data_IF_157684095292
#
_entry.id   IF_157684095292
#
_cell.length_a   1.000
_cell.length_b   1.000
_cell.length_c   1.000
_cell.angle_alpha   90.00
_cell.angle_beta   90.00
_cell.angle_gamma   90.00
#
_symmetry.space_group_name_H-M   'P 1'
#
loop_
_entity.id
_entity.type
_entity.pdbx_description
1 polymer ?
#
# COMPACT_ATOMS: atom_id res chain seq x y z
N UNK A 1 -17.18 5.80 -11.56
CA UNK A 1 -16.10 6.88 -10.50
C UNK A 1 -15.34 6.52 -10.46
N UNK A 2 -13.82 7.09 -10.28
CA UNK A 2 -12.28 6.61 -9.94
C UNK A 2 -12.75 5.38 -8.94
N UNK A 3 -11.84 4.36 -8.97
CA UNK A 3 -12.06 3.43 -7.50
C UNK A 3 -11.54 3.82 -6.66
N UNK A 4 -12.15 3.42 -5.68
CA UNK A 4 -11.09 3.80 -3.99
C UNK A 4 -10.24 2.49 -3.75
N UNK A 5 -8.88 3.47 -3.61
CA UNK A 5 -7.63 2.73 -2.94
C UNK A 5 -8.05 1.46 -2.12
N UNK A 6 -9.39 1.63 -1.24
CA UNK A 6 -9.78 0.57 -0.43
C UNK A 6 -10.17 -0.64 -1.45
N UNK A 7 -11.04 -0.04 -2.46
CA UNK A 7 -11.61 -1.13 -3.23
C UNK A 7 -10.32 -2.35 -4.06
N UNK A 8 -9.07 -1.28 -4.40
CA UNK A 8 -7.96 -1.79 -4.89
C UNK A 8 -7.21 -2.63 -3.90
N UNK A 9 -6.69 -2.63 -2.26
CA UNK A 9 -6.56 -3.37 -1.87
C UNK A 9 -7.17 -4.25 -1.46
N UNK A 10 -8.55 -4.33 -0.88
CA UNK A 10 -9.37 -5.24 -1.24
C UNK A 10 -9.33 -6.49 -2.39
N UNK A 11 -9.05 -5.88 -3.64
CA UNK A 11 -9.06 -6.33 -4.60
C UNK A 11 -8.08 -6.87 -5.13
N UNK A 12 -6.73 -6.75 -4.66
CA UNK A 12 -5.66 -7.67 -4.59
C UNK A 12 -5.54 -8.46 -3.97
N UNK A 13 -6.09 -8.82 -2.76
CA UNK A 13 -5.38 -9.29 -1.45
C UNK A 13 -6.62 -10.87 -1.68
N UNK A 14 -8.02 -10.05 -2.22
CA UNK A 14 -9.00 -11.08 -2.38
C UNK A 14 -8.60 -11.71 -3.81
N UNK A 15 -8.56 -11.18 -4.90
CA UNK A 15 -8.20 -11.55 -5.71
C UNK A 15 -6.74 -12.73 -6.04
N UNK A 16 -5.97 -12.59 -5.38
CA UNK A 16 -5.07 -13.48 -4.93
C UNK A 16 -5.60 -14.55 -4.63
N UNK A 17 -6.51 -14.80 -3.46
CA UNK A 17 -6.95 -16.20 -2.93
C UNK A 17 -8.04 -16.88 -4.13
N UNK A 18 -9.04 -15.61 -4.92
CA UNK A 18 -9.99 -16.16 -6.09
C UNK A 18 -9.05 -16.50 -7.23
N UNK A 19 -7.79 -15.99 -7.81
CA UNK A 19 -7.13 -17.14 -8.16
C UNK A 19 -6.76 -18.47 -7.98
N UNK A 20 -6.38 -18.29 -6.94
CA UNK A 20 -5.33 -19.67 -6.45
C UNK A 20 -6.51 -20.74 -6.14
N UNK A 21 -7.50 -20.28 -5.47
CA UNK A 21 -8.98 -21.03 -5.49
C UNK A 21 -9.27 -21.78 -6.90
N UNK A 22 -9.53 -20.81 -8.15
CA UNK A 22 -9.80 -21.04 -9.58
C UNK A 22 -8.40 -22.22 -9.67
N UNK A 23 -7.88 -21.92 -10.02
CA UNK A 23 -6.37 -22.67 -10.45
C UNK A 23 -6.05 -23.61 -10.18
N UNK A 24 -6.43 -24.08 -8.87
CA UNK A 24 -5.98 -25.61 -8.40
C UNK A 24 -6.80 -26.79 -8.88
N UNK A 25 -7.85 -25.89 -9.70
CA UNK A 25 -8.76 -26.80 -10.10
C UNK A 25 -7.99 -27.85 -11.15
N UNK A 26 -7.31 -27.49 -11.82
CA UNK A 26 -6.18 -28.19 -12.93
C UNK A 26 -4.51 -28.36 -12.83
N UNK A 27 -4.44 -28.12 -11.69
CA UNK A 27 -3.22 -28.18 -11.27
C UNK A 27 -3.08 -29.47 -11.27
N UNK A 28 -1.04 -29.02 -11.92
CA UNK A 28 -0.30 -30.72 -11.99
C UNK A 28 -0.63 -31.07 -13.19
N UNK A 29 -2.22 -30.87 -14.06
CA UNK A 29 -2.58 -31.09 -15.38
C UNK A 29 -1.71 -30.22 -16.60
N UNK A 30 -1.25 -31.10 -17.91
CA UNK A 30 -0.59 -30.23 -19.11
C UNK A 30 -1.81 -29.60 -19.73
N UNK A 31 -1.62 -28.55 -20.49
CA UNK A 31 -2.39 -27.28 -21.18
C UNK A 31 -2.82 -28.37 -21.91
N UNK A 32 -4.61 -28.19 -22.39
CA UNK A 32 -5.38 -28.77 -22.93
C UNK A 32 -5.69 -30.32 -23.08
N UNK A 33 -5.04 -30.74 -22.05
CA UNK A 33 -5.66 -31.98 -21.17
C UNK A 33 -7.30 -32.59 -20.58
N UNK A 34 -7.28 -31.23 -20.42
CA UNK A 34 -8.52 -30.36 -19.09
C UNK A 34 -9.50 -30.11 -19.94
N UNK A 35 -10.37 -30.42 -19.54
CA UNK A 35 -12.14 -29.44 -19.94
C UNK A 35 -11.53 -28.06 -19.45
N UNK A 36 -12.06 -26.82 -20.37
CA UNK A 36 -11.64 -25.57 -19.88
C UNK A 36 -12.19 -25.34 -18.32
N UNK A 37 -11.35 -24.83 -17.40
CA UNK A 37 -12.13 -23.86 -16.43
C UNK A 37 -12.56 -22.57 -16.65
N UNK A 38 -13.99 -23.02 -16.12
CA UNK A 38 -15.03 -21.57 -16.73
C UNK A 38 -15.48 -21.07 -15.56
N UNK A 39 -15.09 -21.37 -14.26
CA UNK A 39 -15.92 -20.86 -12.59
C UNK A 39 -15.16 -21.32 -11.36
N UNK A 40 -14.76 -20.58 -10.95
CA UNK A 40 -14.30 -21.40 -9.28
C UNK A 40 -15.64 -22.55 -8.49
N UNK A 41 -14.79 -23.78 -9.04
CA UNK A 41 -15.30 -25.17 -9.34
C UNK A 41 -14.55 -26.09 -7.95
N UNK A 42 -13.31 -26.20 -7.25
CA UNK A 42 -12.61 -26.40 -6.57
C UNK A 42 -12.63 -27.99 -7.14
N UNK A 43 -12.08 -29.01 -6.79
CA UNK A 43 -11.50 -30.50 -7.41
C UNK A 43 -10.09 -30.44 -7.19
N UNK A 44 -9.13 -30.39 -8.18
CA UNK A 44 -8.01 -30.59 -8.46
C UNK A 44 -7.72 -31.65 -7.76
N UNK A 45 -5.65 -31.63 -7.52
CA UNK A 45 -4.97 -32.66 -7.23
C UNK A 45 -5.68 -33.19 -5.37
N UNK A 46 -5.83 -32.12 -4.79
CA UNK A 46 -6.32 -31.92 -3.24
C UNK A 46 -7.86 -32.07 -2.92
N UNK A 47 -8.57 -32.43 -4.54
CA UNK A 47 -10.10 -32.38 -4.16
C UNK A 47 -10.72 -31.19 -3.04
N UNK A 48 -10.24 -30.07 -3.56
CA UNK A 48 -10.59 -29.52 -2.17
C UNK A 48 -12.38 -28.92 -3.14
N UNK A 49 -13.11 -28.32 -1.89
CA UNK A 49 -14.32 -28.01 -1.69
C UNK A 49 -13.74 -26.21 -3.21
N UNK A 50 -14.93 -26.14 -3.54
CA UNK A 50 -15.28 -24.81 -4.56
C UNK A 50 -15.06 -23.41 -3.52
N UNK A 51 -13.83 -22.30 -3.43
CA UNK A 51 -13.58 -21.17 -2.91
C UNK A 51 -12.78 -22.12 -1.92
N UNK A 52 -12.04 -22.90 -1.55
CA UNK A 52 -10.62 -23.58 -0.18
C UNK A 52 -9.91 -23.14 -2.07
N UNK A 53 -8.37 -22.63 -1.30
CA UNK A 53 -7.54 -22.03 -1.89
C UNK A 53 -6.07 -22.66 -1.22
N UNK A 54 -5.09 -22.98 -1.85
CA UNK A 54 -4.21 -23.39 -1.74
C UNK A 54 -2.89 -23.00 -0.52
N UNK A 55 -1.41 -23.36 -0.96
CA UNK A 55 -0.42 -22.61 -0.09
C UNK A 55 -0.27 -21.23 -0.41
N UNK A 56 -0.27 -20.96 -1.49
CA UNK A 56 -0.64 -19.76 -1.89
C UNK A 56 -0.78 -17.78 -1.31
N UNK A 57 -1.97 -18.47 -0.61
CA UNK A 57 -3.01 -18.05 0.20
C UNK A 57 -2.76 -17.87 1.35
N UNK A 58 -2.36 -19.30 1.89
CA UNK A 58 -2.22 -19.82 3.34
C UNK A 58 -0.64 -18.66 3.82
N UNK A 59 0.33 -18.59 2.96
CA UNK A 59 1.26 -18.16 2.75
C UNK A 59 1.35 -16.47 3.06
N UNK A 60 0.19 -16.33 1.86
CA UNK A 60 -0.29 -14.52 1.94
C UNK A 60 -0.41 -14.18 3.28
N UNK A 61 -1.47 -14.93 3.86
CA UNK A 61 -2.33 -14.36 5.11
C UNK A 61 -1.35 -14.66 6.42
N UNK A 62 -0.06 -15.81 6.26
CA UNK A 62 0.85 -15.73 7.04
C UNK A 62 1.53 -14.20 6.83
N UNK A 63 2.04 -13.82 5.67
CA UNK A 63 2.90 -12.45 5.54
C UNK A 63 2.07 -11.43 6.01
N UNK A 64 0.78 -11.03 5.44
CA UNK A 64 -0.42 -10.45 5.82
C UNK A 64 -0.52 -10.20 7.69
N UNK A 65 -0.51 -11.21 8.11
CA UNK A 65 -0.59 -11.11 10.07
C UNK A 65 0.41 -10.84 10.28
N UNK A 66 1.93 -11.13 9.93
CA UNK A 66 2.98 -10.68 10.40
C UNK A 66 3.58 -9.23 10.25
N UNK A 67 3.27 -8.49 8.87
CA UNK A 67 3.52 -7.51 9.06
C UNK A 67 2.26 -6.75 9.85
N UNK A 68 1.18 -6.87 10.34
CA UNK A 68 0.44 -6.24 11.20
C UNK A 68 0.46 -6.57 12.67
N UNK A 69 0.60 -7.45 12.81
CA UNK A 69 1.49 -7.66 14.24
C UNK A 69 2.50 -6.94 14.65
N UNK A 70 3.19 -6.91 13.66
CA UNK A 70 4.97 -6.36 14.45
C UNK A 70 5.35 -4.74 13.73
N UNK A 71 4.00 -4.56 12.93
CA UNK A 71 3.90 -2.92 12.38
C UNK A 71 5.12 -2.41 11.86
N UNK A 72 5.09 -3.89 10.79
CA UNK A 72 6.83 -4.05 10.04
C UNK A 72 7.15 -5.09 9.68
N UNK A 73 8.64 -4.98 8.83
CA UNK A 73 8.76 -6.62 8.34
C UNK A 73 9.50 -6.83 9.73
N UNK A 74 9.02 -8.18 10.09
CA UNK A 74 10.48 -8.80 10.52
C UNK A 74 10.15 -10.65 9.84
N UNK A 75 11.15 -10.66 9.43
CA UNK A 75 11.61 -11.68 8.81
C UNK A 75 11.33 -12.86 9.80
N UNK A 76 11.46 -12.95 10.86
CA UNK A 76 11.25 -14.41 11.56
C UNK A 76 10.15 -14.28 12.31
N UNK A 77 9.53 -13.24 12.25
CA UNK A 77 8.04 -13.51 12.62
C UNK A 77 7.58 -14.08 11.25
N UNK A 78 7.53 -13.86 10.11
CA UNK A 78 7.41 -14.55 8.75
C UNK A 78 7.50 -15.73 8.64
N UNK A 79 8.51 -16.29 9.05
CA UNK A 79 8.87 -17.95 8.66
C UNK A 79 8.52 -18.45 10.28
N UNK A 80 8.26 -18.20 11.06
CA UNK A 80 7.66 -18.37 12.33
C UNK A 80 6.02 -19.07 12.03
N UNK A 81 5.27 -18.19 11.04
CA UNK A 81 3.82 -18.27 10.66
C UNK A 81 4.17 -18.80 9.47
N UNK A 82 4.90 -18.98 8.89
CA UNK A 82 5.06 -20.26 7.65
C UNK A 82 5.17 -21.78 8.43
N UNK A 83 6.01 -21.52 9.92
CA UNK A 83 6.32 -23.13 10.53
C UNK A 83 4.55 -23.36 10.81
N UNK A 84 4.38 -22.33 11.76
CA UNK A 84 3.14 -22.45 12.28
C UNK A 84 1.69 -23.06 11.20
N UNK A 85 1.81 -22.66 9.82
CA UNK A 85 1.05 -23.22 9.20
C UNK A 85 1.60 -24.40 8.32
N UNK A 86 2.67 -24.63 8.39
CA UNK A 86 3.55 -26.03 7.96
C UNK A 86 3.06 -27.10 9.03
N UNK A 87 3.36 -27.17 10.20
CA UNK A 87 3.45 -28.05 11.13
C UNK A 87 1.90 -28.11 11.48
N UNK A 88 0.98 -27.14 11.76
CA UNK A 88 -0.37 -27.16 12.72
C UNK A 88 -1.61 -26.19 11.80
N UNK A 89 -1.26 -26.65 10.09
CA UNK A 89 -2.41 -25.80 9.39
C UNK A 89 -2.77 -24.78 9.36
N UNK A 90 -2.08 -23.60 10.23
CA UNK A 90 -2.95 -22.95 10.47
C UNK A 90 -2.75 -21.33 9.50
N UNK A 91 -3.82 -21.02 9.68
CA UNK A 91 -4.33 -20.39 7.97
C UNK A 91 -4.42 -20.56 7.02
N UNK A 92 -4.97 -22.17 6.94
CA UNK A 92 -5.03 -23.17 5.95
C UNK A 92 -6.31 -23.32 5.60
N UNK A 93 -6.96 -23.50 4.56
CA UNK A 93 -8.54 -23.61 3.96
C UNK A 93 -8.93 -25.10 4.26
N UNK A 94 -8.35 -25.82 4.38
CA UNK A 94 -8.14 -27.40 4.91
C UNK A 94 -8.08 -27.78 6.36
N UNK A 95 -7.56 -26.50 7.30
CA UNK A 95 -6.61 -27.14 8.66
C UNK A 95 -5.57 -27.87 8.99
N UNK A 96 -5.18 -28.37 7.86
CA UNK A 96 -3.87 -28.53 7.56
C UNK A 96 -3.11 -28.13 6.40
N UNK A 97 -1.82 -28.33 6.89
CA UNK A 97 -1.07 -27.83 5.20
C UNK A 97 -0.76 -29.10 4.34
N UNK A 98 -0.89 -28.39 3.46
CA UNK A 98 -1.26 -29.50 1.72
C UNK A 98 -0.24 -28.79 0.95
N UNK A 99 0.08 -29.28 0.26
CA UNK A 99 0.76 -28.30 -1.51
C UNK A 99 2.51 -27.50 -1.30
N UNK A 100 2.66 -27.77 0.23
CA UNK A 100 4.40 -27.22 0.19
C UNK A 100 4.50 -27.56 -0.77
N UNK A 101 5.60 -26.08 -1.56
CA UNK A 101 6.40 -26.45 -2.80
C UNK A 101 7.90 -26.75 -1.69
N UNK A 102 8.65 -28.03 -2.51
CA UNK A 102 9.55 -28.21 -2.18
C UNK A 102 11.20 -27.29 -1.85
N UNK A 103 11.18 -26.07 -2.26
CA UNK A 103 11.82 -24.87 -1.59
C UNK A 103 11.67 -24.26 -0.62
N UNK A 104 10.49 -24.41 -0.19
CA UNK A 104 9.50 -23.77 1.25
C UNK A 104 9.69 -24.71 1.82
N UNK A 105 9.54 -25.84 1.94
CA UNK A 105 9.66 -26.90 3.15
C UNK A 105 11.32 -27.19 3.10
N UNK A 106 12.58 -26.56 2.26
CA UNK A 106 13.28 -26.61 2.82
C UNK A 106 13.92 -25.73 3.17
N UNK A 107 13.54 -24.43 2.96
CA UNK A 107 13.71 -23.29 3.54
C UNK A 107 13.39 -22.98 5.27
N UNK A 108 12.00 -23.51 5.33
CA UNK A 108 11.50 -24.06 6.67
C UNK A 108 12.12 -24.62 7.39
N UNK A 109 12.38 -25.90 6.84
CA UNK A 109 13.66 -26.96 7.58
C UNK A 109 14.97 -26.35 8.15
N UNK A 110 15.49 -25.47 7.72
CA UNK A 110 16.65 -24.91 7.67
C UNK A 110 16.71 -24.35 8.77
N UNK A 111 15.62 -23.24 8.43
CA UNK A 111 15.10 -22.22 9.92
C UNK A 111 15.15 -22.51 11.08
N UNK A 112 14.14 -23.66 10.64
CA UNK A 112 14.25 -24.31 12.40
C UNK A 112 14.97 -24.90 12.57
N UNK A 113 16.16 -25.62 12.32
CA UNK A 113 17.10 -25.97 12.77
C UNK A 113 18.45 -25.04 12.86
N UNK A 114 18.42 -23.89 11.91
CA UNK A 114 19.37 -22.92 12.42
C UNK A 114 18.95 -21.29 12.78
N UNK A 115 18.01 -21.03 12.86
CA UNK A 115 17.23 -19.85 13.42
C UNK A 115 17.24 -18.38 12.26
N UNK A 116 18.15 -18.66 10.91
CA UNK A 116 18.44 -17.73 9.72
C UNK A 116 16.98 -17.74 9.53
N UNK A 117 16.50 -16.46 9.63
CA UNK A 117 15.00 -16.06 8.69
C UNK A 117 15.72 -16.01 7.29
N UNK A 118 16.20 -15.34 6.66
CA UNK A 118 16.79 -15.57 5.55
C UNK A 118 17.10 -16.51 4.67
N UNK A 119 16.54 -18.05 4.70
CA UNK A 119 16.53 -19.12 4.49
C UNK A 119 16.34 -19.69 3.10
N UNK A 120 16.23 -18.93 2.55
CA UNK A 120 15.84 -18.83 0.83
C UNK A 120 17.27 -19.23 -0.28
N UNK A 121 17.47 -20.49 -0.86
CA UNK A 121 18.45 -20.91 -1.42
C UNK A 121 18.67 -19.81 -2.70
N UNK A 122 20.23 -19.56 -2.64
CA UNK A 122 20.54 -18.73 -3.82
C UNK A 122 20.90 -19.72 -5.13
N UNK A 123 20.18 -20.67 -5.27
CA UNK A 123 20.78 -21.42 -6.39
C UNK A 123 19.85 -20.80 -7.53
N UNK A 124 20.22 -20.17 -8.71
CA UNK A 124 19.64 -20.08 -9.89
C UNK A 124 18.67 -21.33 -10.29
N UNK A 125 18.81 -22.81 -10.19
CA UNK A 125 17.89 -23.49 -10.13
C UNK A 125 16.80 -24.11 -9.28
N UNK A 126 16.90 -23.04 -8.20
CA UNK A 126 15.41 -22.99 -7.22
C UNK A 126 14.63 -21.66 -7.49
N UNK A 127 14.97 -21.02 -8.45
CA UNK A 127 14.11 -20.23 -9.11
C UNK A 127 12.87 -20.16 -9.09
N UNK A 128 12.31 -20.67 -7.99
CA UNK A 128 10.18 -20.97 -8.07
C UNK A 128 9.84 -19.81 -7.80
N UNK A 129 8.28 -19.73 -8.27
CA UNK A 129 7.24 -18.95 -8.05
C UNK A 129 6.94 -18.41 -6.88
N UNK A 130 7.01 -19.98 -5.69
CA UNK A 130 6.07 -19.30 -4.48
C UNK A 130 6.72 -18.07 -3.72
N UNK A 131 7.67 -17.51 -3.58
CA UNK A 131 7.38 -16.11 -3.14
C UNK A 131 6.75 -14.94 -3.73
N UNK A 132 6.32 -14.99 -5.49
CA UNK A 132 5.63 -14.07 -6.13
C UNK A 132 3.78 -14.76 -5.87
N UNK A 133 3.82 -15.87 -5.33
CA UNK A 133 2.27 -16.10 -4.86
C UNK A 133 1.31 -15.16 -3.93
N UNK A 134 2.27 -15.10 -2.76
CA UNK A 134 2.36 -14.22 -1.35
C UNK A 134 2.40 -12.97 -1.64
N UNK A 135 2.68 -12.10 -2.54
CA UNK A 135 3.63 -11.13 -2.84
C UNK A 135 2.46 -9.80 -2.46
N UNK A 136 1.22 -9.54 -2.30
CA UNK A 136 0.12 -8.42 -2.15
C UNK A 136 0.50 -8.51 -1.15
N UNK A 137 0.00 -9.03 0.55
CA UNK A 137 0.14 -7.90 1.67
C UNK A 137 1.40 -7.24 1.94
N UNK A 138 2.33 -7.37 1.28
CA UNK A 138 3.35 -6.88 1.40
C UNK A 138 3.99 -5.08 0.47
N UNK A 139 3.22 -5.72 -0.35
CA UNK A 139 3.05 -4.10 -1.46
C UNK A 139 1.89 -3.55 -0.70
N UNK A 140 0.99 -3.90 -0.17
CA UNK A 140 -0.48 -3.05 0.44
C UNK A 140 0.26 -2.26 1.75
N UNK A 141 1.12 -3.37 2.54
CA UNK A 141 1.70 -2.47 3.83
C UNK A 141 2.22 -1.34 3.88
N UNK A 142 3.13 -1.53 2.38
CA UNK A 142 4.43 -0.24 2.49
C UNK A 142 3.98 0.56 1.53
N UNK A 143 2.78 0.36 0.74
CA UNK A 143 2.47 1.24 -0.18
C UNK A 143 2.44 2.76 0.45
N UNK A 144 2.56 4.11 0.34
CA UNK A 144 2.86 4.38 -1.63
C UNK A 144 4.45 4.61 -1.09
N UNK A 145 5.18 4.11 -0.22
CA UNK A 145 6.49 4.48 -0.26
C UNK A 145 7.34 2.91 -1.27
N UNK A 146 7.46 3.58 -2.75
CA UNK A 146 8.19 2.70 -3.53
C UNK A 146 9.03 1.73 -3.09
N UNK A 147 9.82 1.98 -2.31
CA UNK A 147 11.69 2.35 -2.25
C UNK A 147 11.88 1.22 -1.24
N UNK A 148 10.57 1.11 -0.13
CA UNK A 148 10.33 -0.05 0.73
C UNK A 148 9.28 -0.77 0.51
N UNK A 149 8.47 -0.40 -0.41
CA UNK A 149 7.72 -1.71 -1.25
C UNK A 149 8.83 -2.61 -2.04
N UNK A 150 9.27 -2.09 -2.71
CA UNK A 150 10.60 -2.79 -3.22
C UNK A 150 11.61 -3.48 -2.62
N UNK A 151 12.33 -2.74 -1.13
CA UNK A 151 13.02 -3.87 -0.70
C UNK A 151 12.51 -4.97 -0.02
N UNK A 152 11.27 -4.52 0.53
CA UNK A 152 10.52 -5.92 1.38
C UNK A 152 10.04 -6.62 0.50
N UNK A 153 9.90 -6.71 -0.62
CA UNK A 153 9.32 -7.32 -1.74
C UNK A 153 10.36 -8.13 -1.97
N UNK A 154 11.64 -8.05 -2.47
CA UNK A 154 13.01 -8.41 -2.30
C UNK A 154 13.36 -9.43 -1.12
N UNK A 155 12.95 -8.75 0.28
CA UNK A 155 13.62 -9.30 1.70
C UNK A 155 12.40 -10.76 2.28
N UNK A 156 11.14 -9.88 1.75
CA UNK A 156 10.30 -11.16 2.20
C UNK A 156 10.22 -12.84 0.90
N UNK A 157 10.91 -11.99 -0.18
CA UNK A 157 11.57 -13.35 -1.44
C UNK A 157 12.56 -14.00 -0.42
N UNK A 158 13.35 -13.68 -0.30
CA UNK A 158 15.00 -14.33 0.44
C UNK A 158 14.44 -14.96 1.72
N UNK A 159 13.34 -15.09 2.55
CA UNK A 159 13.06 -15.62 3.30
C UNK A 159 12.83 -17.32 2.84
N UNK A 160 12.48 -17.66 1.70
CA UNK A 160 12.39 -19.03 1.13
C UNK A 160 12.64 -19.08 -0.50
N UNK A 161 12.99 -18.19 -1.25
CA UNK A 161 13.25 -17.91 -1.94
C UNK A 161 14.74 -16.93 -2.26
N UNK A 162 15.73 -17.52 -2.53
CA UNK A 162 17.10 -16.37 -2.51
C UNK A 162 17.77 -16.22 -3.53
N UNK A 163 16.87 -16.93 -4.87
CA UNK A 163 17.55 -16.79 -6.20
C UNK A 163 17.60 -15.28 -7.02
N UNK A 164 18.47 -14.69 -7.59
CA UNK A 164 18.41 -13.44 -8.25
C UNK A 164 17.31 -13.40 -8.69
N UNK A 165 16.34 -14.08 -9.62
CA UNK A 165 16.00 -13.82 -10.68
C UNK A 165 14.41 -14.04 -9.31
N UNK A 166 14.48 -14.88 -8.61
CA UNK A 166 12.73 -14.75 -7.81
C UNK A 166 12.72 -13.36 -7.11
N UNK A 167 13.76 -12.79 -6.52
CA UNK A 167 13.84 -11.69 -6.16
C UNK A 167 13.58 -10.50 -6.62
N UNK A 168 14.19 -10.56 -8.03
CA UNK A 168 13.68 -9.21 -9.15
C UNK A 168 12.35 -9.47 -9.83
N UNK A 169 12.25 -10.71 -10.23
CA UNK A 169 10.76 -10.79 -10.07
C UNK A 169 9.70 -10.90 -9.15
N UNK A 170 10.20 -10.38 -7.62
CA UNK A 170 9.23 -10.35 -7.32
C UNK A 170 9.00 -8.35 -7.14
N UNK A 171 10.37 -7.99 -6.90
CA UNK A 171 10.57 -6.81 -6.83
C UNK A 171 9.42 -5.64 -8.18
N UNK A 172 9.73 -6.21 -9.45
CA UNK A 172 8.92 -5.94 -10.78
C UNK A 172 7.66 -6.11 -10.58
N UNK A 173 7.39 -7.23 -10.05
CA UNK A 173 5.94 -7.63 -10.16
C UNK A 173 4.95 -6.24 -8.40
N UNK A 174 5.84 -6.44 -7.29
CA UNK A 174 5.33 -5.35 -6.62
C UNK A 174 5.34 -4.30 -7.23
N UNK A 175 6.05 -3.72 -8.00
CA UNK A 175 6.16 -2.76 -8.24
C UNK A 175 4.77 -2.21 -9.32
N UNK A 176 4.24 -2.93 -10.38
CA UNK A 176 3.04 -3.16 -11.24
C UNK A 176 1.77 -3.11 -10.11
N UNK A 177 2.09 -3.61 -8.89
CA UNK A 177 1.01 -3.57 -7.95
C UNK A 177 0.84 -2.47 -7.65
N UNK A 178 1.67 -2.01 -7.35
CA UNK A 178 2.04 -0.53 -6.51
C UNK A 178 1.38 0.78 -7.55
N UNK A 179 1.56 0.32 -8.97
CA UNK A 179 1.39 1.48 -10.04
C UNK A 179 -0.05 1.18 -10.05
N UNK A 180 -0.95 -0.15 -9.89
CA UNK A 180 -2.26 -0.55 -10.37
C UNK A 180 -3.08 0.25 -8.90
N UNK A 181 -2.41 0.23 -7.87
CA UNK A 181 -2.87 0.82 -6.61
C UNK A 181 -2.76 2.19 -6.90
N UNK A 182 -2.14 2.74 -7.88
CA UNK A 182 -1.91 4.55 -8.04
C UNK A 182 -2.91 5.16 -9.09
N UNK A 183 -3.74 4.14 -9.17
CA UNK A 183 -4.80 4.10 -10.88
C UNK A 183 -3.86 4.38 -12.01
N UNK A 184 -2.69 3.84 -11.83
CA UNK A 184 -1.98 3.40 -13.73
C UNK A 184 -2.88 2.56 -14.55
N UNK A 185 -3.18 3.23 -16.21
CA UNK A 185 -3.30 2.53 -17.17
C UNK A 185 -2.91 0.84 -17.04
N UNK A 186 -3.59 0.62 -18.25
CA UNK A 186 -2.98 -0.80 -18.58
C UNK A 186 -1.69 -0.59 -19.35
N UNK A 187 -1.77 0.61 -20.22
CA UNK A 187 -0.86 1.13 -21.19
C UNK A 187 0.47 1.27 -19.93
N UNK A 188 0.06 2.08 -18.89
CA UNK A 188 1.26 2.39 -18.21
C UNK A 188 1.88 1.51 -17.60
N UNK A 189 1.33 -0.29 -17.04
CA UNK A 189 1.35 -1.27 -16.96
C UNK A 189 2.21 -2.02 -17.24
N UNK A 190 2.52 -1.85 -19.01
CA UNK A 190 3.35 -2.35 -20.23
C UNK A 190 4.43 -2.48 -19.73
N UNK A 191 5.55 -1.61 -19.26
CA UNK A 191 6.48 -1.27 -19.33
C UNK A 191 6.91 -0.48 -18.27
N UNK A 192 8.18 -0.69 -17.28
CA UNK A 192 9.03 -0.51 -16.18
C UNK A 192 10.90 0.14 -16.76
N UNK A 193 10.26 0.90 -17.18
CA UNK A 193 11.53 1.52 -17.60
C UNK A 193 12.95 2.62 -16.23
N UNK A 194 12.00 3.13 -15.21
CA UNK A 194 12.45 3.75 -14.41
C UNK A 194 13.27 2.74 -12.48
N UNK A 195 12.94 1.60 -13.14
CA UNK A 195 13.48 0.39 -12.61
C UNK A 195 15.24 -0.38 -13.52
N UNK A 196 15.86 -1.02 -13.16
CA UNK A 196 16.99 -1.01 -13.56
C UNK A 196 17.55 -2.49 -13.13
N UNK A 197 17.16 -3.19 -13.69
CA UNK A 197 17.18 -5.25 -12.95
C UNK A 197 18.17 -5.69 -13.51
N UNK A 198 18.97 -6.15 -13.03
CA UNK A 198 20.54 -7.35 -13.20
C UNK A 198 20.33 -8.53 -14.35
N UNK A 199 19.31 -9.16 -14.12
CA UNK A 199 18.55 -10.42 -14.46
C UNK A 199 18.64 -10.13 -15.62
N UNK A 200 18.97 -10.60 -16.62
CA UNK A 200 18.47 -10.39 -18.13
C UNK A 200 16.77 -10.33 -18.68
N UNK A 201 16.56 -11.89 -17.78
CA UNK A 201 15.47 -12.22 -18.12
C UNK A 201 13.85 -11.27 -17.75
N UNK A 202 14.23 -10.58 -16.39
CA UNK A 202 13.25 -10.08 -15.80
C UNK A 202 13.64 -8.91 -16.47
N UNK A 203 15.06 -8.21 -16.96
CA UNK A 203 14.76 -6.88 -17.44
C UNK A 203 14.33 -6.65 -18.73
N UNK A 204 14.24 -8.07 -19.34
CA UNK A 204 13.16 -8.23 -20.88
C UNK A 204 11.82 -8.14 -20.56
N UNK A 205 11.35 -8.82 -19.31
CA UNK A 205 10.29 -8.87 -19.20
C UNK A 205 9.52 -7.34 -18.68
N UNK A 206 10.48 -6.31 -17.79
CA UNK A 206 9.96 -5.08 -17.65
C UNK A 206 9.42 -4.59 -18.87
N UNK A 207 10.25 -4.65 -19.59
CA UNK A 207 10.52 -4.14 -21.06
C UNK A 207 9.38 -4.58 -22.14
N UNK A 208 8.22 -5.20 -21.23
CA UNK A 208 7.17 -5.69 -22.16
C UNK A 208 7.30 -6.76 -23.16
N UNK A 209 8.20 -7.58 -22.94
CA UNK A 209 8.70 -8.74 -24.50
C UNK A 209 7.77 -9.74 -24.43
N UNK A 210 6.73 -9.72 -22.86
CA UNK A 210 5.74 -10.63 -22.79
C UNK A 210 4.23 -10.35 -24.70
N UNK A 211 4.11 -9.20 -24.84
CA UNK A 211 3.25 -7.97 -25.16
C UNK A 211 2.89 -9.28 -26.31
N UNK A 212 3.50 -9.13 -27.51
CA UNK A 212 3.59 -9.80 -28.41
C UNK A 212 3.66 -11.18 -28.81
N UNK A 213 3.84 -12.07 -27.56
CA UNK A 213 3.96 -13.34 -27.88
C UNK A 213 2.74 -13.63 -27.73
N UNK A 214 2.57 -15.28 -28.60
CA UNK A 214 1.20 -16.06 -28.98
C UNK A 214 1.12 -16.64 -27.72
N UNK A 215 -0.11 -17.05 -27.40
CA UNK A 215 -0.80 -17.93 -26.40
C UNK A 215 0.30 -19.29 -25.97
N UNK A 216 0.52 -19.75 -26.98
CA UNK A 216 1.21 -21.30 -27.20
C UNK A 216 3.02 -20.90 -26.85
N UNK A 217 3.18 -19.72 -27.24
CA UNK A 217 4.67 -19.35 -26.04
C UNK A 217 4.59 -19.41 -24.71
N UNK A 218 3.60 -19.08 -24.20
CA UNK A 218 3.41 -18.92 -22.89
C UNK A 218 3.25 -20.36 -21.87
N UNK A 219 4.11 -20.12 -20.56
CA UNK A 219 4.47 -20.57 -19.90
C UNK A 219 3.98 -20.72 -18.81
N UNK A 220 3.02 -21.38 -17.51
CA UNK A 220 2.71 -20.76 -16.67
C UNK A 220 3.52 -22.07 -15.20
N UNK A 221 4.44 -22.38 -15.24
CA UNK A 221 5.00 -23.60 -14.59
C UNK A 221 6.01 -22.90 -13.65
N UNK A 222 6.52 -23.91 -12.96
CA UNK A 222 6.89 -23.31 -11.31
C UNK A 222 8.41 -22.34 -11.10
N UNK A 223 8.55 -22.00 -12.41
CA UNK A 223 9.64 -21.23 -12.57
C UNK A 223 9.46 -19.44 -12.60
N UNK A 224 9.86 -18.77 -11.55
CA UNK A 224 8.97 -17.39 -11.66
C UNK A 224 9.06 -16.26 -12.65
N UNK A 225 10.28 -16.48 -13.67
CA UNK A 225 9.72 -15.60 -14.67
C UNK A 225 8.84 -16.02 -15.63
N UNK A 226 8.68 -17.45 -15.89
CA UNK A 226 7.72 -18.13 -16.75
C UNK A 226 6.74 -17.70 -15.98
N UNK A 227 6.24 -18.03 -14.86
CA UNK A 227 4.74 -17.38 -14.07
C UNK A 227 4.30 -16.51 -14.02
N UNK A 228 5.61 -15.30 -13.90
CA UNK A 228 5.68 -13.72 -14.15
C UNK A 228 5.06 -13.45 -15.54
N UNK A 229 5.54 -14.27 -16.22
CA UNK A 229 5.43 -13.64 -17.96
C UNK A 229 3.53 -14.09 -18.60
N UNK A 230 3.44 -15.24 -17.64
CA UNK A 230 2.01 -15.80 -17.70
C UNK A 230 1.12 -14.80 -17.25
N UNK A 231 1.36 -14.36 -16.03
CA UNK A 231 0.57 -13.78 -15.22
C UNK A 231 0.15 -12.40 -15.55
N UNK A 232 1.33 -11.84 -16.22
CA UNK A 232 1.54 -10.48 -17.30
C UNK A 232 0.60 -10.30 -18.55
N UNK A 233 0.87 -11.36 -19.29
CA UNK A 233 0.57 -11.78 -20.66
C UNK A 233 -1.44 -12.18 -20.62
N UNK A 234 -1.86 -12.51 -19.06
CA UNK A 234 -3.17 -13.20 -19.16
C UNK A 234 -3.72 -11.80 -18.92
N UNK A 235 -3.47 -10.89 -17.80
CA UNK A 235 -3.58 -9.35 -17.60
C UNK A 235 -4.02 -8.56 -18.97
N UNK A 236 -3.00 -8.69 -19.61
CA UNK A 236 -2.57 -7.81 -21.04
C UNK A 236 -3.76 -7.79 -22.03
N UNK A 237 -4.25 -9.25 -21.89
CA UNK A 237 -4.69 -10.07 -23.00
C UNK A 237 -6.64 -9.81 -22.46
N UNK A 238 -7.02 -9.38 -21.54
CA UNK A 238 -8.26 -10.01 -20.95
C UNK A 238 -8.50 -8.39 -20.46
N UNK A 239 -9.93 -8.27 -20.59
CA UNK A 239 -11.06 -7.04 -19.95
C UNK A 239 -11.08 -7.05 -18.96
N UNK A 240 -11.59 -7.72 -18.15
CA UNK A 240 -11.62 -8.04 -16.92
C UNK A 240 -11.00 -8.96 -16.33
N UNK A 241 -11.07 -8.85 -15.02
CA UNK A 241 -10.51 -10.23 -13.70
C UNK A 241 -10.93 -11.27 -14.26
N UNK A 242 -12.08 -11.54 -14.16
CA UNK A 242 -12.48 -13.19 -14.88
C UNK A 242 -11.81 -13.85 -15.92
N UNK A 243 -11.77 -13.04 -16.76
CA UNK A 243 -10.97 -13.39 -18.31
C UNK A 243 -9.76 -13.75 -17.60
N UNK A 244 -9.08 -12.72 -16.80
CA UNK A 244 -7.58 -12.67 -16.66
C UNK A 244 -7.72 -14.08 -16.12
N UNK A 245 -8.03 -14.12 -14.54
CA UNK A 245 -7.59 -15.23 -14.22
C UNK A 245 -8.27 -16.94 -14.83
N UNK A 246 -8.99 -17.13 -15.61
CA UNK A 246 -9.48 -18.25 -16.22
C UNK A 246 -8.38 -18.27 -17.32
N UNK A 247 -7.72 -17.41 -18.11
CA UNK A 247 -7.01 -17.38 -18.55
C UNK A 247 -5.52 -17.98 -18.14
N UNK A 248 -5.27 -17.66 -17.14
CA UNK A 248 -4.14 -18.08 -16.42
C UNK A 248 -4.51 -19.41 -16.26
N UNK A 249 -5.27 -19.72 -15.37
CA UNK A 249 -5.65 -21.15 -14.79
C UNK A 249 -5.77 -22.16 -16.15
N UNK A 250 -6.19 -21.67 -17.02
CA UNK A 250 -6.08 -22.47 -18.62
C UNK A 250 -4.95 -22.72 -19.20
N UNK A 251 -3.97 -22.02 -18.73
CA UNK A 251 -2.60 -22.38 -19.02
C UNK A 251 -1.99 -23.72 -18.74
N UNK A 252 -2.80 -24.71 -17.24
CA UNK A 252 -1.99 -25.79 -16.98
C UNK A 252 -0.82 -25.63 -16.35
N UNK A 253 -0.74 -26.93 -16.16
CA UNK A 253 0.69 -27.05 -14.91
C UNK A 253 0.64 -26.38 -13.65
N UNK A 254 0.95 -25.47 -13.71
CA UNK A 254 1.51 -24.33 -12.16
C UNK A 254 0.61 -23.60 -12.35
N UNK A 255 -0.86 -23.82 -12.61
CA UNK A 255 -2.18 -23.18 -12.42
C UNK A 255 -2.50 -22.54 -11.70
N UNK A 256 -2.75 -22.87 -10.21
CA UNK A 256 -3.25 -21.90 -9.35
C UNK A 256 -1.91 -20.63 -9.14
N UNK A 257 -0.76 -21.17 -8.82
CA UNK A 257 0.07 -20.29 -8.62
C UNK A 257 -0.01 -18.60 -9.73
N UNK A 258 0.22 -19.03 -11.11
CA UNK A 258 0.18 -18.42 -12.24
C UNK A 258 -1.06 -17.60 -12.03
N UNK A 259 -2.96 -18.53 -11.60
CA UNK A 259 -3.69 -17.54 -11.47
C UNK A 259 -3.45 -16.66 -9.82
N UNK A 260 -3.17 -16.85 -8.95
CA UNK A 260 -3.13 -16.32 -7.74
C UNK A 260 -1.93 -14.55 -8.11
N UNK A 261 -0.82 -15.33 -8.89
CA UNK A 261 -0.20 -13.89 -9.32
C UNK A 261 -1.17 -12.94 -10.14
N UNK A 262 -1.58 -13.31 -11.43
CA UNK A 262 -2.51 -12.33 -12.02
C UNK A 262 -3.52 -12.11 -11.12
N UNK A 263 -4.19 -12.53 -10.34
CA UNK A 263 -5.18 -12.28 -9.49
C UNK A 263 -5.06 -10.84 -8.45
N UNK A 264 -3.56 -10.63 -7.75
CA UNK A 264 -3.60 -9.80 -7.43
C UNK A 264 -3.30 -8.57 -8.25
N UNK A 265 -2.98 -8.48 -9.27
CA UNK A 265 -2.58 -7.18 -10.28
C UNK A 265 -3.72 -6.67 -10.66
N UNK A 266 -4.77 -7.70 -11.44
CA UNK A 266 -6.11 -7.95 -11.59
C UNK A 266 -7.07 -7.39 -10.67
N UNK A 267 -6.81 -7.97 -9.49
CA UNK A 267 -7.66 -7.23 -8.18
C UNK A 267 -7.19 -6.12 -7.97
N UNK A 268 -5.67 -5.65 -7.68
CA UNK A 268 -5.17 -4.15 -7.84
C UNK A 268 -6.21 -3.24 -8.34
N UNK A 269 -5.98 -3.80 -9.89
CA UNK A 269 -6.53 -2.87 -10.91
C UNK A 269 -7.63 -2.87 -11.10
N UNK A 270 -8.84 -3.98 -11.01
CA UNK A 270 -10.32 -3.25 -11.37
C UNK A 270 -10.70 -3.40 -10.25
N UNK A 271 -10.50 -3.85 -8.91
CA UNK A 271 -11.06 -3.44 -7.43
C UNK A 271 -11.61 -4.58 -7.15
N UNK A 272 -12.29 -4.48 -5.66
CA UNK A 272 -13.20 -5.75 -5.23
C UNK A 272 -14.37 -5.80 -6.23
N UNK A 273 -14.80 -5.02 -6.67
CA UNK A 273 -16.02 -4.95 -7.74
C UNK A 273 -16.04 -5.83 -8.87
N UNK A 274 -14.68 -5.81 -9.49
CA UNK A 274 -14.01 -6.25 -11.02
C UNK A 274 -14.49 -8.06 -10.63
N UNK A 275 -14.23 -8.36 -9.33
CA UNK A 275 -14.27 -10.12 -9.31
C UNK A 275 -15.90 -10.06 -9.24
N UNK A 276 -15.57 -11.24 -9.67
CA UNK A 276 -17.41 -11.67 -9.67
C UNK A 276 -17.94 -11.99 -8.44
N UNK A 277 -18.95 -11.81 -8.33
CA UNK A 277 -19.66 -11.61 -6.59
C UNK A 277 -19.40 -13.40 -6.51
N UNK A 278 -20.08 -13.84 -7.32
CA UNK A 278 -20.48 -15.62 -6.82
C UNK A 278 -19.21 -16.13 -6.39
N UNK A 279 -18.04 -15.40 -7.00
CA UNK A 279 -16.60 -16.26 -6.29
C UNK A 279 -16.45 -15.41 -5.04
N UNK A 280 -16.67 -14.17 -4.56
CA UNK A 280 -16.25 -14.17 -3.62
C UNK A 280 -17.27 -14.50 -2.35
N UNK A 281 -18.49 -14.44 -3.01
CA UNK A 281 -19.28 -15.78 -2.29
C UNK A 281 -19.09 -16.83 -1.77
N UNK A 282 -18.43 -17.78 -2.45
CA UNK A 282 -17.88 -18.78 -1.91
C UNK A 282 -16.53 -19.16 -1.23
N UNK A 283 -15.75 -17.99 -1.65
CA UNK A 283 -13.98 -18.00 -0.95
C UNK A 283 -14.02 -17.87 0.35
N UNK A 284 -13.44 -19.60 0.31
CA UNK A 284 -13.37 -19.66 2.06
C UNK A 284 -12.06 -18.67 3.05
N UNK A 285 -12.86 -18.61 3.91
CA UNK A 285 -12.03 -16.81 4.84
C UNK A 285 -12.01 -15.93 3.59
N UNK A 286 -13.25 -15.67 2.95
CA UNK A 286 -13.32 -14.39 2.51
C UNK A 286 -13.26 -13.10 3.31
N UNK A 287 -14.31 -13.41 4.04
CA UNK A 287 -14.44 -12.20 5.12
C UNK A 287 -13.31 -11.80 6.15
N UNK A 288 -12.27 -12.16 6.72
CA UNK A 288 -11.00 -12.84 7.25
C UNK A 288 -9.91 -11.49 6.43
N UNK A 289 -10.02 -12.28 5.16
CA UNK A 289 -8.77 -11.74 3.67
C UNK A 289 -9.59 -10.53 3.58
N UNK A 290 -10.57 -10.03 3.51
CA UNK A 290 -10.78 -9.06 3.07
C UNK A 290 -10.93 -8.25 4.37
N UNK A 291 -11.10 -8.30 5.44
CA UNK A 291 -10.48 -7.44 6.82
C UNK A 291 -9.46 -7.49 6.84
N UNK A 292 -8.10 -8.34 7.04
CA UNK A 292 -6.60 -8.01 6.39
C UNK A 292 -6.48 -6.61 5.59
N UNK A 293 -7.13 -6.67 4.57
CA UNK A 293 -6.62 -6.29 2.92
C UNK A 293 -7.02 -4.70 3.75
N UNK A 294 -8.31 -4.22 4.58
CA UNK A 294 -8.34 -3.23 5.55
C UNK A 294 -7.58 -2.53 6.27
N UNK A 295 -7.15 -3.63 7.10
CA UNK A 295 -5.85 -3.47 7.90
C UNK A 295 -4.84 -3.12 7.66
N UNK A 296 -4.64 -3.69 6.51
CA UNK A 296 -3.44 -3.40 5.55
C UNK A 296 -3.36 -1.98 5.37
N UNK A 297 -4.48 -0.94 4.56
CA UNK A 297 -4.55 0.24 4.07
C UNK A 297 -4.39 0.90 5.37
N UNK A 298 -5.34 0.99 6.72
CA UNK A 298 -5.48 1.72 7.65
C UNK A 298 -3.61 1.69 8.58
N UNK A 299 -2.82 0.75 8.17
CA UNK A 299 -1.51 0.94 8.54
C UNK A 299 -0.56 1.61 7.70
N UNK A 300 -0.94 1.06 6.09
CA UNK A 300 -0.06 2.13 5.11
C UNK A 300 -0.33 3.33 5.25
N UNK A 301 -1.47 3.64 5.85
CA UNK A 301 -1.97 5.05 6.22
C UNK A 301 -0.97 5.48 7.65
N UNK A 302 -0.99 5.08 8.05
CA UNK A 302 -0.42 5.25 9.54
C UNK A 302 1.70 5.34 9.24
N UNK A 303 1.92 4.43 8.50
CA UNK A 303 2.90 4.48 8.04
C UNK A 303 3.95 5.80 6.41
N UNK A 304 2.92 6.16 6.29
CA UNK A 304 3.13 6.76 4.48
C UNK A 304 3.51 7.97 5.29
N UNK A 305 4.87 8.51 4.69
CA UNK A 305 5.71 9.78 4.98
C UNK A 305 4.54 11.29 4.67
N UNK A 306 5.02 11.52 5.90
CA UNK A 306 3.57 12.75 5.42
C UNK A 306 4.03 13.40 4.31
N UNK A 307 3.23 13.89 3.07
CA UNK A 307 3.06 14.81 2.20
C UNK A 307 3.83 16.23 2.68
N UNK A 308 4.95 16.71 2.06
CA UNK A 308 5.18 17.99 2.61
C UNK A 308 4.12 18.80 2.19
N UNK A 309 3.39 19.84 3.74
CA UNK A 309 2.27 20.42 3.43
C UNK A 309 2.92 22.15 2.71
N UNK A 310 1.70 22.47 2.12
CA UNK A 310 2.09 23.77 1.72
C UNK A 310 1.57 25.07 2.11
N UNK A 311 1.71 26.01 2.44
CA UNK A 311 1.12 27.64 2.75
C UNK A 311 1.57 28.41 2.07
N UNK A 312 0.56 29.44 2.10
CA UNK A 312 1.03 30.82 2.33
C UNK A 312 0.00 31.87 2.70
N UNK A 313 0.85 32.85 2.25
CA UNK A 313 -0.34 34.36 2.57
C UNK A 313 -1.85 33.94 1.64
N UNK A 314 -2.66 35.62 2.39
CA UNK A 314 -3.73 35.35 1.52
C UNK A 314 -3.52 36.11 0.17
N UNK A 315 -3.04 36.41 -0.71
CA UNK A 315 -2.30 37.26 -1.30
C UNK A 315 -1.31 35.72 -2.21
N UNK A 316 -0.95 35.53 -2.06
CA UNK A 316 -0.09 34.07 -2.49
C UNK A 316 0.98 34.70 -2.83
N UNK A 317 1.50 36.13 -2.66
CA UNK A 317 2.79 36.52 -2.27
C UNK A 317 3.97 35.89 -2.06
N UNK A 318 3.65 35.34 0.08
CA UNK A 318 4.58 34.63 0.34
C UNK A 318 4.09 32.82 0.40
N UNK A 319 5.19 31.98 -0.22
CA UNK A 319 4.89 30.47 -0.13
C UNK A 319 6.03 29.80 0.84
N UNK A 320 5.38 28.97 1.53
CA UNK A 320 6.25 27.74 2.33
C UNK A 320 5.86 26.84 2.24
N UNK A 321 6.81 25.85 2.49
CA UNK A 321 7.05 24.41 2.39
C UNK A 321 7.48 23.78 4.23
N UNK A 322 6.20 22.85 5.01
CA UNK A 322 6.31 22.26 5.92
C UNK A 322 6.39 20.85 5.84
N UNK A 323 6.93 20.03 5.94
CA UNK A 323 7.85 19.04 6.50
C UNK A 323 6.37 17.90 7.08
N UNK A 324 6.45 18.62 8.02
CA UNK A 324 5.02 17.96 8.75
C UNK A 324 5.03 19.38 10.04
N UNK A 325 3.75 18.99 10.72
CA UNK A 325 3.88 19.62 12.00
C UNK A 325 4.17 18.60 13.29
N UNK A 326 5.20 19.32 13.76
CA UNK A 326 6.20 18.73 15.42
C UNK A 326 5.43 18.88 16.59
N UNK A 327 4.85 19.44 16.84
CA UNK A 327 3.85 19.94 17.64
C UNK A 327 2.43 19.97 17.55
N UNK A 328 1.49 19.80 18.66
CA UNK A 328 -0.25 19.36 18.04
C UNK A 328 -0.75 21.24 18.17
N UNK A 329 -1.81 20.96 17.28
CA UNK A 329 -2.51 22.16 16.97
C UNK A 329 -2.96 22.15 18.35
N UNK A 330 -2.94 24.03 18.50
CA UNK A 330 -3.15 24.45 19.77
C UNK A 330 -4.25 25.76 19.42
N UNK A 331 -5.12 26.05 19.79
CA UNK A 331 -5.50 27.25 19.69
C UNK A 331 -5.16 28.36 20.93
N UNK A 332 -4.88 29.51 20.36
CA UNK A 332 -3.91 30.51 21.68
C UNK A 332 -4.72 31.82 21.35
N UNK A 333 -5.88 31.88 23.16
CA UNK A 333 -6.77 32.19 23.21
C UNK A 333 -6.41 34.22 23.54
N UNK A 334 -4.97 34.44 23.58
CA UNK A 334 -3.56 35.51 24.27
C UNK A 334 -4.28 37.03 23.94
N UNK A 335 -4.75 37.94 24.71
CA UNK A 335 -5.25 38.75 23.35
C UNK A 335 -4.35 39.05 22.79
N UNK A 336 -2.84 39.21 22.88
CA UNK A 336 -2.08 39.40 21.66
C UNK A 336 -1.97 38.82 20.47
N UNK A 337 -2.54 37.57 20.30
CA UNK A 337 -2.74 36.34 19.18
C UNK A 337 -4.14 37.01 18.54
N UNK A 338 -5.23 37.18 19.60
CA UNK A 338 -6.55 37.57 19.16
C UNK A 338 -6.19 39.04 18.21
N UNK A 339 -5.55 39.73 18.64
CA UNK A 339 -5.39 41.22 17.91
C UNK A 339 -4.45 41.69 17.04
N UNK A 340 -3.06 40.38 17.04
CA UNK A 340 -2.78 40.44 15.49
C UNK A 340 -2.98 39.31 14.80
N UNK A 341 -4.57 38.35 14.93
CA UNK A 341 -4.87 37.99 13.63
C UNK A 341 -6.22 38.41 13.59
N UNK A 342 -6.79 39.39 14.38
CA UNK A 342 -8.15 40.39 13.91
C UNK A 342 -9.31 38.29 14.05
N UNK A 343 -8.51 37.86 14.67
CA UNK A 343 -9.61 36.49 15.36
C UNK A 343 -10.07 36.10 16.46
N UNK A 344 -11.05 35.59 16.99
CA UNK A 344 -11.43 34.91 18.09
C UNK A 344 -10.64 34.22 18.68
N UNK A 345 -9.83 33.74 18.21
CA UNK A 345 -8.28 32.62 18.59
C UNK A 345 -6.96 32.69 17.51
N UNK A 346 -5.71 32.30 17.59
CA UNK A 346 -4.84 32.01 16.54
C UNK A 346 -4.53 30.28 16.53
N UNK A 347 -4.97 29.66 15.62
CA UNK A 347 -4.70 28.04 15.03
C UNK A 347 -3.12 28.29 15.32
N UNK A 348 -2.30 27.60 16.22
CA UNK A 348 -1.00 27.35 15.94
C UNK A 348 -0.58 25.74 16.08
N UNK A 349 0.69 25.68 15.20
CA UNK A 349 1.57 24.43 15.65
C UNK A 349 2.60 24.51 15.81
N UNK A 350 3.67 23.67 16.10
CA UNK A 350 5.27 24.27 16.15
C UNK A 350 5.65 23.03 14.77
N UNK A 351 6.49 24.03 14.41
CA UNK A 351 7.26 23.39 13.42
C UNK A 351 8.80 23.59 13.66
N UNK A 352 9.84 22.48 13.72
CA UNK A 352 11.28 22.78 13.64
C UNK A 352 11.92 23.15 12.66
N UNK A 353 13.01 24.21 12.76
CA UNK A 353 13.01 24.65 11.70
C UNK A 353 13.74 24.04 10.41
N UNK A 354 14.03 22.58 10.75
CA UNK A 354 14.58 22.02 9.72
C UNK A 354 13.52 21.54 8.87
N UNK A 355 12.12 21.16 9.02
CA UNK A 355 10.86 20.86 8.43
C UNK A 355 10.37 22.15 7.98
N UNK A 356 11.14 23.27 7.99
CA UNK A 356 10.10 24.54 7.86
C UNK A 356 10.94 25.12 6.69
N UNK A 357 10.57 25.16 5.33
CA UNK A 357 11.21 26.33 4.01
C UNK A 357 10.45 27.28 3.51
N UNK A 358 10.95 28.75 3.54
CA UNK A 358 10.19 29.51 3.01
C UNK A 358 10.33 29.05 1.33
N UNK A 359 9.56 29.04 0.05
CA UNK A 359 9.61 28.63 -1.40
C UNK A 359 9.69 29.96 -2.02
N UNK A 360 8.70 31.20 -1.43
CA UNK A 360 9.15 32.53 -2.86
C UNK A 360 8.44 33.80 -1.85
N UNK A 361 8.73 34.45 -2.39
CA UNK A 361 8.62 36.02 -1.86
C UNK A 361 8.84 36.67 -0.12
N UNK A 362 10.10 36.41 0.04
CA UNK A 362 10.62 36.75 0.76
C UNK A 362 10.96 38.29 1.28
N UNK A 363 10.94 38.70 -0.13
CA UNK A 363 10.84 40.23 -0.36
C UNK A 363 10.10 41.04 0.05
N UNK A 364 8.53 39.96 0.30
CA UNK A 364 7.31 40.54 0.70
C UNK A 364 7.35 40.00 2.25
N UNK A 365 8.54 39.33 2.91
CA UNK A 365 8.29 38.99 4.16
C UNK A 365 8.58 40.15 4.64
N UNK A 366 7.54 40.58 6.05
CA UNK A 366 8.13 41.90 7.15
C UNK A 366 7.90 41.42 8.14
N UNK A 367 8.34 41.74 9.50
CA UNK A 367 8.41 41.34 10.74
C UNK A 367 8.81 42.27 11.74
N UNK A 368 7.69 42.62 13.20
CA UNK A 368 8.22 43.01 14.29
C UNK A 368 8.27 42.15 15.09
N UNK A 369 8.97 43.01 16.29
CA UNK A 369 8.73 42.30 17.57
C UNK A 369 7.57 42.10 18.80
N UNK A 370 7.04 41.20 18.87
CA UNK A 370 5.87 41.78 20.01
C UNK A 370 5.66 41.42 21.34
N UNK A 371 7.02 41.07 21.46
CA UNK A 371 7.50 41.01 23.44
C UNK A 371 9.25 40.61 22.96
N UNK A 372 9.68 40.66 24.02
CA UNK A 372 10.91 40.81 23.89
C UNK A 372 11.52 39.09 23.28
N UNK A 373 12.14 39.20 22.26
CA UNK A 373 12.98 38.00 21.21
C UNK A 373 12.00 37.23 20.72
N UNK A 374 10.49 37.64 20.92
CA UNK A 374 9.45 37.31 20.09
C UNK A 374 9.24 37.83 18.80
N UNK A 375 9.72 37.36 17.30
CA UNK A 375 9.25 38.11 16.18
C UNK A 375 7.85 37.50 15.70
N UNK A 376 7.19 38.15 14.68
CA UNK A 376 6.30 37.76 14.36
C UNK A 376 6.29 38.20 12.75
N UNK A 377 6.46 37.40 11.75
CA UNK A 377 6.41 37.54 10.68
C UNK A 377 5.42 37.03 9.68
N UNK A 378 4.90 37.95 8.54
CA UNK A 378 3.67 38.30 8.09
C UNK A 378 4.10 39.07 6.70
N UNK A 379 2.94 38.84 5.85
CA UNK A 379 3.03 39.71 4.31
C UNK A 379 3.07 41.00 4.26
N UNK A 380 3.94 41.44 4.04
CA UNK A 380 3.75 43.07 3.53
C UNK A 380 2.88 43.74 2.66
N UNK A 381 2.42 42.60 1.70
CA UNK A 381 1.24 43.31 0.65
C UNK A 381 -0.43 42.95 1.20
N UNK A 382 -0.79 41.62 1.86
CA UNK A 382 -2.12 41.33 2.08
C UNK A 382 -2.40 41.31 4.18
N UNK A 383 -1.12 41.17 4.63
CA UNK A 383 -1.13 41.47 6.20
C UNK A 383 -1.39 40.22 7.06
N UNK A 384 -1.74 38.75 6.20
CA UNK A 384 -1.32 37.45 6.67
C UNK A 384 0.01 37.15 7.39
N UNK A 385 -0.30 37.20 8.60
CA UNK A 385 0.58 36.28 9.61
C UNK A 385 1.05 34.90 9.41
N UNK A 386 2.17 34.36 8.96
CA UNK A 386 2.48 33.19 8.65
C UNK A 386 3.11 32.12 9.69
N UNK A 387 4.60 33.24 10.19
CA UNK A 387 4.66 32.49 11.46
C UNK A 387 5.26 33.47 13.04
N UNK A 388 5.40 32.52 14.16
CA UNK A 388 6.04 33.68 15.01
C UNK A 388 7.84 32.71 15.05
N UNK A 389 8.75 33.39 15.60
CA UNK A 389 9.42 32.75 16.09
C UNK A 389 10.24 33.29 17.14
N UNK A 390 11.40 32.68 18.10
CA UNK A 390 12.18 33.16 19.08
C UNK A 390 13.46 32.37 18.58
N UNK A 391 14.63 33.47 18.56
CA UNK A 391 16.25 32.98 17.83
C UNK A 391 16.65 32.01 18.87
N UNK A 392 16.09 31.97 19.93
CA UNK A 392 16.90 30.63 20.97
C UNK A 392 16.66 29.20 20.93
N UNK A 393 14.98 29.32 20.22
CA UNK A 393 14.14 27.95 20.02
C UNK A 393 14.72 27.33 18.74
N UNK A 394 14.67 25.47 18.57
CA UNK A 394 15.13 25.21 17.84
C UNK A 394 13.51 24.99 16.50
N UNK A 395 12.53 25.82 16.82
CA UNK A 395 11.30 25.54 16.06
C UNK A 395 10.78 26.80 15.72
N UNK A 396 9.91 26.68 14.68
CA UNK A 396 9.06 28.41 15.12
C UNK A 396 7.61 27.71 14.84
N UNK A 397 6.82 28.85 15.01
CA UNK A 397 5.12 28.57 15.54
C UNK A 397 4.43 29.00 14.74
N UNK A 398 4.09 28.17 13.63
CA UNK A 398 3.58 28.47 12.46
C UNK A 398 1.92 28.71 12.83
N UNK A 399 0.81 29.41 11.66
CA UNK A 399 -0.09 29.83 11.77
C UNK A 399 -1.13 28.85 10.94
N UNK A 400 -1.98 28.06 11.52
CA UNK A 400 -2.25 26.84 10.63
C UNK A 400 -3.07 27.18 9.84
N UNK A 401 -3.70 28.43 10.25
CA UNK A 401 -4.55 29.19 8.69
C UNK A 401 -3.94 29.64 7.96
N UNK A 402 -3.23 29.54 7.81
CA UNK A 402 -1.89 29.81 6.17
C UNK A 402 -1.53 28.73 5.67
N UNK A 403 -1.90 27.47 6.10
CA UNK A 403 -1.96 25.92 5.47
C UNK A 403 -2.40 26.25 3.94
N UNK A 404 -1.99 25.21 3.36
CA UNK A 404 -3.05 25.53 1.56
C UNK A 404 -3.45 24.40 1.75
N UNK A 405 -2.66 23.17 2.35
CA UNK A 405 -3.31 21.80 2.51
C UNK A 405 -3.65 21.30 3.99
N UNK A 406 -4.40 20.45 4.08
CA UNK A 406 -5.09 19.86 4.99
C UNK A 406 -4.19 18.97 6.22
N UNK A 407 -3.51 19.76 6.77
CA UNK A 407 -2.62 18.62 7.86
C UNK A 407 -3.16 17.49 8.21
N UNK A 408 -4.38 17.42 8.15
CA UNK A 408 -5.11 15.83 8.70
C UNK A 408 -5.10 15.78 10.26
N UNK A 409 -4.94 16.90 10.72
CA UNK A 409 -4.72 17.01 12.22
C UNK A 409 -5.73 17.96 12.94
N UNK A 410 -6.54 17.01 14.04
CA UNK A 410 -7.41 18.31 14.74
C UNK A 410 -6.56 18.81 16.07
N UNK A 411 -7.34 20.11 16.27
CA UNK A 411 -6.78 20.86 17.74
C UNK A 411 -6.81 20.11 18.72
N UNK A 412 -5.75 20.36 19.47
CA UNK A 412 -6.03 19.23 20.76
C UNK A 412 -5.78 20.18 21.96
N UNK A 413 -5.72 21.32 21.74
CA UNK A 413 -5.92 22.13 23.29
C UNK A 413 -6.19 23.67 23.06
N UNK A 414 -6.86 24.28 24.27
CA UNK A 414 -7.17 25.69 24.08
C UNK A 414 -6.55 26.19 25.23
N UNK A 415 -5.49 27.17 24.74
CA UNK A 415 -4.41 27.78 25.86
C UNK A 415 -4.51 29.48 25.95
N UNK A 416 -4.30 30.24 26.70
CA UNK A 416 -4.81 31.41 27.56
C UNK A 416 -6.33 31.73 27.48
N UNK A 417 -7.19 30.68 27.65
CA UNK A 417 -8.41 30.69 28.06
C UNK A 417 -9.06 32.35 29.26
N UNK A 418 -7.82 31.88 29.74
CA UNK A 418 -8.03 33.35 31.32
C UNK A 418 -8.59 34.49 30.51
N UNK A 419 -7.97 34.86 28.97
CA UNK A 419 -8.32 36.12 28.33
C UNK A 419 -9.62 36.26 27.74
N UNK A 420 -10.36 35.12 27.63
CA UNK A 420 -11.54 34.82 26.84
C UNK A 420 -12.65 35.94 27.54
N UNK A 421 -13.25 36.31 26.35
CA UNK A 421 -14.16 37.45 26.46
C UNK A 421 -15.73 36.83 25.74
N UNK A 422 -16.65 37.63 26.50
CA UNK A 422 -18.10 36.85 26.83
C UNK A 422 -19.15 36.46 25.62
N UNK A 423 -18.15 37.82 24.10
CA UNK A 423 -18.69 36.90 22.63
C UNK A 423 -17.81 35.97 21.96
N UNK A 424 -16.73 35.08 22.46
CA UNK A 424 -16.49 34.02 22.21
C UNK A 424 -17.60 32.41 22.48
N UNK A 425 -18.29 32.87 23.14
CA UNK A 425 -19.50 31.89 23.76
C UNK A 425 -20.28 31.51 22.35
N UNK A 426 -20.04 30.07 22.09
CA UNK A 426 -21.05 29.15 20.72
C UNK A 426 -21.73 28.14 21.68
N UNK A 427 -21.52 27.97 23.08
CA UNK A 427 -22.66 26.98 23.16
C UNK A 427 -24.49 27.60 23.33
N UNK A 428 -25.43 27.04 22.36
CA UNK A 428 -26.75 27.24 22.65
C UNK A 428 -26.90 28.24 21.44
N UNK A 429 -25.95 28.74 20.57
CA UNK A 429 -26.53 29.17 19.34
C UNK A 429 -27.09 28.32 18.34
N UNK A 430 -28.00 28.95 17.42
CA UNK A 430 -28.10 28.23 15.80
C UNK A 430 -27.03 28.60 15.16
N UNK A 431 -26.51 27.29 14.24
CA UNK A 431 -25.97 27.49 13.12
C UNK A 431 -26.58 26.57 11.68
N UNK A 432 -25.88 27.43 10.79
CA UNK A 432 -26.34 26.91 9.25
C UNK A 432 -25.33 26.51 8.72
N UNK A 433 -25.36 25.92 7.43
CA UNK A 433 -24.10 25.12 6.65
C UNK A 433 -23.29 26.49 5.73
N UNK A 434 -24.86 27.74 5.54
CA UNK A 434 -24.51 29.06 4.86
C UNK A 434 -25.21 30.27 5.33
N UNK A 435 -25.36 31.29 4.72
CA UNK A 435 -26.06 32.59 5.18
C UNK A 435 -27.15 31.69 6.12
N UNK A 436 -28.08 32.45 6.99
CA UNK A 436 -29.34 32.50 8.04
C UNK A 436 -29.98 32.27 7.05
N UNK A 437 -31.12 31.62 6.96
CA UNK A 437 -32.31 31.64 6.03
C UNK A 437 -32.74 32.77 6.02
N UNK A 438 -33.34 33.48 4.57
CA UNK A 438 -34.29 34.54 4.29
C UNK A 438 -33.12 36.37 4.42
N UNK A 439 -31.90 35.72 4.46
CA UNK A 439 -31.13 36.74 4.25
C UNK A 439 -30.57 36.76 2.90
N UNK A 440 -30.78 37.24 2.19
CA UNK A 440 -30.77 37.44 0.38
C UNK A 440 -29.60 38.56 0.20
#
# INVERSE_FOLDING_TARGET
>A
MPLALLDRYRGSLLGLACGDAVGTSVEFKPRGTFPPVTDLQGGGPFNLKPGQWTDDTSMALCLGESLLRKDGFDAADQMGRYLNWWQWGYLSATGECFDIGMTVRQALADYQEHGQPFAGSSDPYTAGNGSLMRLAPVVLFFYPDLGRVRQFAGDSSRTTHGAAEAIECCQLFASLIARALAGASKQELQVVEDIQFEQAKVATLARGSYLSKAREEIRGNGYCVDSLEAALWCFQHSDNYADAVLAAANLGDDADTTAAIVGQLAGAFYGIQGIPGHWLAKLHMGQEIRAMADDLLAAAQRQAPARPLHGSCLCKAVQYQVERLDMPIGHCHCQTCRKAHAAAFASTAGVMREHFRWLCGREHLSSYESSPGKLRHFCSVCGSHLLAERAGQPHVILRVATLDDDPGQTPQMHIWTCHDVPWLAHAGLDSWPEWQPGRD
#
